data_IF_584123601134
#
_entry.id   IF_584123601134
#
_cell.length_a   1.000
_cell.length_b   1.000
_cell.length_c   1.000
_cell.angle_alpha   90.00
_cell.angle_beta   90.00
_cell.angle_gamma   90.00
#
_symmetry.space_group_name_H-M   'P 1'
#
loop_
_entity.id
_entity.type
_entity.pdbx_description
1 polymer ?
#
# COMPACT_ATOMS: atom_id res chain seq x y z
N UNK A 1 2.65 -16.34 11.72
CA UNK A 1 1.81 -15.47 12.95
C UNK A 1 1.24 -14.67 13.29
N UNK A 2 0.33 -14.96 13.97
CA UNK A 2 -0.38 -13.33 14.30
C UNK A 2 0.05 -12.62 15.63
N UNK A 3 -0.52 -11.98 15.46
CA UNK A 3 -0.35 -11.20 17.13
C UNK A 3 0.42 -11.99 18.50
N UNK A 4 1.43 -11.41 19.07
CA UNK A 4 2.11 -12.55 20.11
C UNK A 4 0.49 -12.75 21.07
N UNK A 5 0.45 -13.40 20.86
CA UNK A 5 -0.72 -13.93 21.95
C UNK A 5 -0.63 -13.59 23.47
N UNK A 6 0.47 -13.60 24.16
CA UNK A 6 1.08 -12.76 25.54
C UNK A 6 0.27 -11.10 25.58
N UNK A 7 0.41 -10.17 24.17
CA UNK A 7 -0.33 -9.74 24.40
C UNK A 7 -1.47 -9.71 24.17
N UNK A 8 -2.09 -10.23 24.12
CA UNK A 8 -4.11 -10.37 24.29
C UNK A 8 -4.39 -11.48 25.00
N UNK A 9 -3.59 -11.78 25.76
CA UNK A 9 -3.70 -13.17 27.01
C UNK A 9 -3.10 -12.20 27.92
N UNK A 10 -2.69 -10.89 28.32
CA UNK A 10 -2.43 -10.11 29.35
C UNK A 10 -1.57 -10.91 30.28
N UNK A 11 -0.45 -11.57 29.91
CA UNK A 11 0.39 -12.29 30.60
C UNK A 11 1.37 -11.29 31.45
N UNK A 12 1.36 -11.61 32.89
CA UNK A 12 1.89 -10.27 33.60
C UNK A 12 3.58 -10.29 33.25
N UNK A 13 4.33 -11.59 33.00
CA UNK A 13 5.65 -11.88 32.60
C UNK A 13 6.16 -11.06 31.84
N UNK A 14 5.63 -10.91 30.58
CA UNK A 14 5.92 -10.58 29.28
C UNK A 14 5.92 -8.81 29.62
N UNK A 15 5.23 -8.33 30.45
CA UNK A 15 5.47 -7.06 30.40
C UNK A 15 6.20 -6.79 31.49
N UNK A 16 6.06 -7.41 32.47
CA UNK A 16 7.08 -7.36 33.65
C UNK A 16 8.27 -7.22 33.15
N UNK A 17 9.18 -8.27 31.53
CA UNK A 17 10.10 -8.28 31.19
C UNK A 17 10.54 -7.05 30.34
N UNK A 18 9.19 -6.67 29.64
CA UNK A 18 9.06 -5.64 29.13
C UNK A 18 9.50 -4.00 29.79
N UNK A 19 9.04 -4.05 30.80
CA UNK A 19 9.47 -2.79 31.83
C UNK A 19 11.03 -2.68 31.94
N UNK A 20 11.77 -4.21 32.40
CA UNK A 20 12.91 -4.28 33.14
C UNK A 20 13.83 -3.63 32.25
N UNK A 21 13.37 -4.21 30.17
CA UNK A 21 14.15 -3.69 29.34
C UNK A 21 14.16 -2.34 28.85
N UNK A 22 12.73 -1.91 28.62
CA UNK A 22 13.00 -0.60 29.12
C UNK A 22 13.81 0.43 29.64
N UNK A 23 13.38 -0.28 31.05
CA UNK A 23 14.99 1.18 32.10
C UNK A 23 15.61 0.38 31.81
N UNK A 24 16.54 -0.69 31.09
CA UNK A 24 17.85 -0.96 31.09
C UNK A 24 18.80 -0.25 29.90
N UNK A 25 17.53 0.06 28.99
CA UNK A 25 17.93 0.94 27.62
C UNK A 25 17.62 2.29 28.20
N UNK A 26 17.15 2.58 29.04
CA UNK A 26 17.33 4.26 29.37
C UNK A 26 17.59 4.35 30.65
N UNK A 27 19.23 4.61 30.90
CA UNK A 27 20.04 5.06 31.70
C UNK A 27 19.69 5.58 32.81
N UNK A 28 18.75 5.87 33.00
CA UNK A 28 17.94 7.13 34.10
C UNK A 28 18.27 6.34 35.87
N UNK A 29 19.19 6.17 35.89
CA UNK A 29 19.31 6.52 37.89
C UNK A 29 18.52 7.03 38.45
N UNK A 30 17.39 8.29 38.10
CA UNK A 30 16.68 9.05 38.89
C UNK A 30 15.37 9.31 38.55
N UNK A 31 14.83 8.24 37.21
CA UNK A 31 13.43 8.35 36.79
C UNK A 31 12.54 7.35 36.73
N UNK A 32 11.91 7.33 37.43
CA UNK A 32 10.27 6.23 37.77
C UNK A 32 9.56 6.28 36.08
N UNK A 33 9.78 5.24 35.42
CA UNK A 33 9.07 5.05 34.08
C UNK A 33 7.76 4.67 34.20
N UNK A 34 6.31 5.72 34.11
CA UNK A 34 4.86 4.90 34.34
C UNK A 34 4.59 4.49 32.97
N UNK A 35 4.89 3.28 32.52
CA UNK A 35 4.41 2.68 31.30
C UNK A 35 3.09 2.04 31.43
N UNK A 36 1.87 2.79 31.06
CA UNK A 36 0.63 1.92 30.85
C UNK A 36 0.25 1.14 29.88
N UNK A 37 -0.41 0.04 29.91
CA UNK A 37 -0.85 -0.77 28.30
C UNK A 37 -2.45 -0.50 28.59
N UNK A 38 -3.17 -0.09 27.76
CA UNK A 38 -4.45 -0.42 27.51
C UNK A 38 -4.44 -1.67 26.25
N UNK A 39 -5.07 -1.93 26.66
CA UNK A 39 -6.19 -2.85 25.36
C UNK A 39 -6.59 -2.30 24.53
N UNK A 40 -5.89 -2.80 23.59
CA UNK A 40 -7.06 -1.88 22.30
C UNK A 40 -8.46 -3.06 21.66
N UNK A 41 -8.99 -2.88 22.22
CA UNK A 41 -11.02 -3.37 21.62
C UNK A 41 -10.64 -3.79 20.09
N UNK A 42 -10.26 -3.38 19.29
CA UNK A 42 -10.01 -3.76 17.87
C UNK A 42 -8.48 -3.33 17.21
N UNK A 43 -8.09 -4.57 17.54
CA UNK A 43 -6.66 -4.07 17.29
C UNK A 43 -6.58 -4.32 15.56
N UNK A 44 -7.30 -5.01 14.78
CA UNK A 44 -6.84 -4.96 12.88
C UNK A 44 -7.81 -3.66 12.50
N UNK A 45 -8.10 -2.88 13.72
CA UNK A 45 -8.71 -1.51 13.14
C UNK A 45 -7.51 -0.79 12.94
N UNK A 46 -6.84 -0.67 13.93
CA UNK A 46 -5.49 -0.11 13.80
C UNK A 46 -3.99 -0.46 12.54
N UNK A 47 -4.51 0.63 11.51
CA UNK A 47 -3.21 0.57 10.28
C UNK A 47 -2.07 -0.12 10.58
N UNK A 48 -1.35 0.26 11.55
CA UNK A 48 0.61 -0.03 11.94
C UNK A 48 -0.02 -1.75 12.20
N UNK A 49 -1.02 -2.07 13.24
CA UNK A 49 -1.16 -3.43 13.76
C UNK A 49 -1.29 -4.73 12.28
N UNK A 50 -2.18 -3.63 11.31
CA UNK A 50 -2.39 -4.92 10.58
C UNK A 50 -0.97 -4.89 9.12
N UNK A 51 -0.45 -3.63 9.18
CA UNK A 51 0.86 -3.38 8.30
C UNK A 51 1.64 -4.41 9.15
N UNK A 52 2.07 -4.59 10.31
CA UNK A 52 2.78 -6.05 10.66
C UNK A 52 2.32 -7.37 10.66
N UNK A 53 0.97 -7.54 10.92
CA UNK A 53 0.48 -8.83 10.58
C UNK A 53 1.25 -9.02 9.09
N UNK A 54 0.28 -8.50 8.22
CA UNK A 54 1.21 -8.60 6.63
C UNK A 54 2.28 -9.24 6.56
N UNK A 55 3.31 -8.11 6.86
CA UNK A 55 4.89 -8.45 7.31
C UNK A 55 4.87 -9.37 7.75
N UNK A 56 4.76 -10.04 8.84
CA UNK A 56 4.76 -11.38 9.30
C UNK A 56 4.00 -12.76 8.36
N UNK A 57 3.24 -12.54 7.80
CA UNK A 57 3.02 -13.25 6.67
C UNK A 57 3.75 -12.98 5.49
N UNK A 58 4.28 -12.80 5.00
CA UNK A 58 5.22 -12.32 3.86
C UNK A 58 6.65 -13.14 4.03
N UNK A 59 7.16 -12.27 5.38
CA UNK A 59 8.18 -13.49 5.88
C UNK A 59 8.05 -14.81 6.04
N UNK A 60 6.98 -15.20 6.44
CA UNK A 60 6.61 -16.94 6.43
C UNK A 60 6.48 -17.22 4.88
N UNK A 61 6.87 -16.32 3.98
CA UNK A 61 6.57 -16.95 2.51
C UNK A 61 5.00 -17.30 2.35
N UNK A 62 4.38 -16.87 3.04
CA UNK A 62 2.89 -16.72 2.68
C UNK A 62 2.44 -15.72 1.36
N UNK A 63 1.91 -16.45 0.18
CA UNK A 63 1.40 -15.67 -1.19
C UNK A 63 0.94 -13.88 -0.50
N UNK A 64 1.28 -13.17 -1.12
CA UNK A 64 0.81 -11.65 -0.93
C UNK A 64 -0.66 -11.33 -0.93
N UNK A 65 -0.80 -12.06 -2.25
CA UNK A 65 -2.72 -12.41 -2.55
C UNK A 65 -3.34 -13.30 -1.09
N UNK A 66 -2.62 -14.67 -0.47
CA UNK A 66 -3.57 -14.75 0.73
C UNK A 66 -3.34 -14.02 1.67
N UNK A 67 -2.31 -13.52 1.79
CA UNK A 67 -1.93 -12.09 2.64
C UNK A 67 -3.11 -11.28 3.08
N UNK A 68 -3.40 -10.55 1.90
CA UNK A 68 -4.21 -9.05 1.90
C UNK A 68 -5.36 -10.08 1.89
N UNK A 69 -5.87 -10.90 1.24
CA UNK A 69 -7.49 -11.37 1.30
C UNK A 69 -7.75 -11.86 2.76
N UNK A 70 -6.83 -12.20 3.41
CA UNK A 70 -6.82 -12.45 5.26
C UNK A 70 -6.51 -11.23 5.63
N UNK A 71 -6.15 -9.82 5.64
CA UNK A 71 -5.91 -8.75 6.35
C UNK A 71 -7.55 -8.03 6.01
N UNK A 72 -8.03 -8.02 4.56
CA UNK A 72 -9.65 -7.80 4.07
C UNK A 72 -10.44 -8.32 5.13
N UNK A 73 -10.56 -9.67 5.34
CA UNK A 73 -11.27 -10.29 6.24
C UNK A 73 -11.43 -9.59 7.72
N UNK A 74 -9.99 -9.68 8.45
CA UNK A 74 -9.77 -9.60 9.89
C UNK A 74 -10.28 -7.59 9.99
N UNK A 75 -9.98 -6.45 8.81
CA UNK A 75 -10.72 -5.59 9.28
C UNK A 75 -11.86 -4.96 8.94
N UNK A 76 -12.81 -6.32 7.94
CA UNK A 76 -14.22 -6.44 7.79
C UNK A 76 -14.68 -6.96 9.27
N UNK A 77 -14.33 -8.10 10.11
CA UNK A 77 -14.68 -8.13 11.61
C UNK A 77 -14.33 -7.29 12.20
N UNK A 78 -13.77 -5.69 12.30
CA UNK A 78 -13.69 -4.83 12.82
C UNK A 78 -14.38 -3.91 13.01
N UNK A 79 -15.22 -3.94 11.93
CA UNK A 79 -16.21 -2.68 11.23
C UNK A 79 -15.69 -1.53 10.90
N UNK A 80 -14.53 -1.79 10.04
CA UNK A 80 -13.90 -0.59 9.92
C UNK A 80 -14.04 -0.46 8.54
N UNK A 81 -14.79 0.76 8.14
CA UNK A 81 -15.09 1.46 6.93
C UNK A 81 -13.76 1.68 5.83
N UNK A 82 -13.17 0.86 5.14
CA UNK A 82 -12.84 1.05 4.08
C UNK A 82 -10.92 1.16 4.48
N UNK A 83 -10.82 -0.34 4.35
CA UNK A 83 -8.93 -0.43 4.41
C UNK A 83 -8.74 -0.49 2.30
N UNK A 84 -8.47 0.83 2.28
CA UNK A 84 -7.24 1.40 0.34
C UNK A 84 -6.02 0.45 0.50
N UNK A 85 -5.25 -0.27 0.18
CA UNK A 85 -4.17 -0.54 0.44
C UNK A 85 -3.70 0.27 -1.19
N UNK A 86 -2.63 1.02 -0.53
CA UNK A 86 -1.99 2.06 -1.42
C UNK A 86 -0.99 1.16 -2.48
N UNK A 87 -1.32 1.40 -3.77
CA UNK A 87 -0.64 0.45 -4.76
C UNK A 87 -0.64 -0.85 -4.80
N UNK A 88 -1.70 -1.78 -5.45
CA UNK A 88 -1.41 -2.67 -6.46
C UNK A 88 -0.88 -2.58 -8.26
N UNK A 89 0.41 -2.54 -8.63
CA UNK A 89 0.47 -3.25 -9.94
C UNK A 89 1.50 -4.31 -9.44
N UNK A 90 0.10 -5.01 -9.55
CA UNK A 90 0.72 -6.70 -9.17
C UNK A 90 1.15 -6.90 -10.58
N UNK A 91 2.34 -6.30 -11.30
CA UNK A 91 2.93 -6.75 -12.66
C UNK A 91 3.77 -7.84 -12.32
N UNK A 92 2.72 -9.06 -12.91
CA UNK A 92 3.54 -10.90 -13.17
C UNK A 92 4.50 -10.28 -14.07
N UNK A 93 6.10 -9.43 -13.95
CA UNK A 93 7.11 -9.28 -15.23
C UNK A 93 6.69 -8.86 -16.53
N UNK A 94 5.76 -7.61 -16.46
CA UNK A 94 5.64 -6.72 -17.57
C UNK A 94 6.95 -5.53 -17.04
N UNK A 95 7.85 -5.45 -17.69
CA UNK A 95 9.04 -4.45 -17.90
C UNK A 95 8.30 -3.05 -17.90
N UNK A 96 8.39 -1.92 -17.30
CA UNK A 96 8.17 -0.19 -17.72
C UNK A 96 7.33 0.09 -18.98
N UNK A 97 6.23 0.39 -19.23
CA UNK A 97 5.36 0.47 -20.43
C UNK A 97 6.18 1.37 -21.34
N UNK A 98 6.95 1.02 -22.45
CA UNK A 98 7.94 1.59 -23.22
C UNK A 98 6.90 2.77 -24.15
N UNK A 99 5.86 2.53 -23.93
CA UNK A 99 4.26 3.29 -24.92
C UNK A 99 3.08 3.08 -24.27
N UNK A 100 2.45 4.07 -24.67
CA UNK A 100 0.99 3.96 -24.53
C UNK A 100 0.34 3.55 -25.43
N UNK A 101 -0.65 3.22 -26.36
CA UNK A 101 -1.57 2.70 -27.43
C UNK A 101 -2.83 2.82 -27.79
N UNK A 102 -3.52 3.77 -27.78
CA UNK A 102 -4.92 3.85 -27.95
C UNK A 102 -5.08 3.32 -29.22
N UNK A 103 -6.23 2.02 -29.40
CA UNK A 103 -6.65 1.64 -30.95
C UNK A 103 -7.47 2.85 -31.37
N UNK A 104 -7.80 3.54 -32.22
CA UNK A 104 -8.48 4.04 -33.25
C UNK A 104 -9.10 3.41 -34.21
N UNK A 105 -10.41 3.20 -34.47
CA UNK A 105 -11.37 2.32 -35.21
C UNK A 105 -11.71 3.54 -36.43
N UNK A 106 -11.74 3.02 -37.80
CA UNK A 106 -12.70 3.67 -38.92
C UNK A 106 -13.87 4.41 -38.38
N UNK A 107 -13.62 5.88 -38.97
CA UNK A 107 -14.79 6.77 -38.54
C UNK A 107 -14.92 7.71 -37.16
N UNK A 108 -13.90 7.19 -36.46
CA UNK A 108 -13.59 8.36 -35.04
C UNK A 108 -12.46 9.16 -35.35
N UNK A 109 -13.36 10.60 -35.03
CA UNK A 109 -12.18 11.68 -34.87
C UNK A 109 -11.26 11.86 -33.31
N UNK A 110 -9.85 11.92 -33.43
CA UNK A 110 -9.14 12.30 -32.24
C UNK A 110 -9.25 13.32 -31.89
N UNK A 111 -8.78 14.03 -32.26
CA UNK A 111 -9.00 15.75 -32.40
C UNK A 111 -9.88 16.50 -33.36
N UNK A 112 -10.88 17.56 -33.06
CA UNK A 112 -11.59 18.16 -33.77
C UNK A 112 -10.97 19.88 -32.88
N UNK A 113 -10.74 20.73 -34.16
CA UNK A 113 -10.17 21.90 -33.91
C UNK A 113 -11.07 22.91 -34.49
N UNK A 114 -11.39 24.10 -34.01
CA UNK A 114 -12.21 25.39 -34.48
C UNK A 114 -11.75 26.35 -34.08
N UNK A 115 -11.68 27.15 -35.12
CA UNK A 115 -11.69 29.03 -34.93
C UNK A 115 -10.10 29.09 -35.40
N UNK A 116 -10.01 28.27 -36.12
CA UNK A 116 -8.01 28.87 -36.66
C UNK A 116 -8.11 28.30 -38.08
N UNK A 117 -7.32 29.07 -39.36
CA UNK A 117 -7.38 28.17 -40.41
C UNK A 117 -6.45 26.94 -40.32
N UNK A 118 -6.60 26.59 -41.47
CA UNK A 118 -6.19 25.07 -41.80
C UNK A 118 -4.91 24.96 -41.59
N UNK A 119 -3.99 26.11 -42.27
CA UNK A 119 -1.94 25.99 -41.94
C UNK A 119 -1.83 25.67 -40.73
N UNK A 120 -2.64 26.47 -39.49
CA UNK A 120 -1.97 26.45 -38.19
C UNK A 120 -2.27 25.18 -37.62
N UNK A 121 -3.69 24.47 -38.01
CA UNK A 121 -4.43 23.73 -37.36
C UNK A 121 -3.08 22.57 -37.97
N UNK A 122 -2.78 22.33 -39.27
CA UNK A 122 -2.24 20.96 -39.94
C UNK A 122 -0.86 20.91 -39.18
N UNK A 123 -0.41 21.96 -39.23
CA UNK A 123 0.87 22.82 -38.51
C UNK A 123 0.98 22.46 -36.98
N UNK A 124 -0.08 22.67 -36.31
CA UNK A 124 -0.25 22.09 -34.57
C UNK A 124 -0.25 20.58 -34.23
N UNK A 125 -1.30 20.14 -34.98
CA UNK A 125 -1.44 18.57 -35.75
C UNK A 125 -0.17 18.01 -35.67
N UNK A 126 0.80 18.35 -36.74
CA UNK A 126 2.34 17.72 -37.13
C UNK A 126 3.57 17.94 -35.76
N UNK A 127 3.47 18.99 -35.22
CA UNK A 127 4.09 18.71 -33.74
C UNK A 127 3.33 18.16 -32.99
N UNK A 128 2.35 17.52 -32.80
CA UNK A 128 2.14 16.76 -31.53
C UNK A 128 2.38 15.80 -31.87
N UNK A 129 1.92 15.26 -33.21
CA UNK A 129 2.53 13.52 -33.68
C UNK A 129 4.14 13.76 -33.10
N UNK A 130 4.28 12.48 -32.74
CA UNK A 130 6.13 12.53 -32.61
C UNK A 130 6.52 11.73 -33.84
N UNK A 131 7.72 11.68 -34.48
CA UNK A 131 8.41 10.91 -35.96
C UNK A 131 7.74 9.35 -35.17
N UNK A 132 7.54 8.68 -36.36
CA UNK A 132 7.10 7.76 -36.33
C UNK A 132 8.72 7.22 -36.41
N UNK A 133 9.16 6.70 -35.64
CA UNK A 133 10.33 5.42 -35.11
C UNK A 133 9.74 4.44 -36.28
N UNK A 134 10.62 4.33 -37.53
CA UNK A 134 10.50 2.90 -38.51
C UNK A 134 10.78 1.59 -37.70
N UNK A 135 9.99 0.67 -37.80
CA UNK A 135 10.19 -0.12 -37.39
C UNK A 135 11.14 -0.80 -38.59
N UNK A 136 12.51 -0.89 -38.15
CA UNK A 136 13.18 -2.07 -38.72
C UNK A 136 12.65 -3.77 -38.25
#
# INVERSE_FOLDING_TARGET
MGFPKWLIEGKPRGIEELQINVQKGFNSVKRKLNIAITRIAKPYGDPNILAEFIAGQLKNRVSFRKAMKKAIELTEQADTKEFKPTETRMGSGKGSPEYWVSVVKPGRILYEMGGVSEIVAREAISIAVPPKKRRV
#
